data_IF_309296938598
#
_entry.id   IF_309296938598
#
_cell.length_a   1.000
_cell.length_b   1.000
_cell.length_c   1.000
_cell.angle_alpha   90.00
_cell.angle_beta   90.00
_cell.angle_gamma   90.00
#
_symmetry.space_group_name_H-M   'P 1'
#
loop_
_entity.id
_entity.type
_entity.pdbx_description
1 polymer ?
#
# COMPACT_ATOMS: atom_id res chain seq x y z
N UNK A 1 10.92 15.43 8.05
CA UNK A 1 11.02 15.41 6.20
C UNK A 1 11.64 13.84 5.68
N UNK A 2 10.85 13.14 5.10
CA UNK A 2 10.96 11.92 4.71
C UNK A 2 12.31 11.79 3.66
N UNK A 3 13.17 13.31 3.21
CA UNK A 3 14.78 13.14 3.27
C UNK A 3 15.27 12.75 4.34
N UNK A 4 14.96 13.00 5.81
CA UNK A 4 16.12 13.27 6.71
C UNK A 4 16.11 11.23 7.14
N UNK A 5 15.25 10.61 6.42
CA UNK A 5 15.61 8.80 6.98
C UNK A 5 15.71 8.45 5.34
N UNK A 6 16.64 9.57 4.76
CA UNK A 6 17.25 8.61 3.66
C UNK A 6 16.24 8.05 2.37
N UNK A 7 14.71 8.14 2.34
CA UNK A 7 14.08 7.68 1.91
C UNK A 7 13.96 8.70 0.16
N UNK A 8 14.57 8.01 -0.86
CA UNK A 8 14.35 8.53 -2.33
C UNK A 8 13.06 8.60 -2.85
N UNK A 9 12.08 7.85 -2.11
CA UNK A 9 10.57 7.76 -2.89
C UNK A 9 9.59 9.09 -2.40
N UNK A 10 8.50 8.79 -2.98
CA UNK A 10 7.54 9.92 -2.40
C UNK A 10 6.99 9.28 -1.19
N UNK A 11 6.69 9.58 0.36
CA UNK A 11 6.10 9.60 1.24
C UNK A 11 4.71 10.57 1.04
N UNK A 12 3.61 9.84 1.39
CA UNK A 12 2.08 9.98 0.76
C UNK A 12 1.75 10.83 2.07
N UNK A 13 1.09 11.52 2.29
CA UNK A 13 0.07 11.51 3.59
C UNK A 13 -1.54 11.73 3.36
N UNK A 14 -2.71 10.86 3.93
CA UNK A 14 -3.48 10.42 3.41
C UNK A 14 -4.31 10.78 4.94
N UNK A 15 -3.97 12.47 5.26
CA UNK A 15 -4.39 13.16 6.81
C UNK A 15 -5.90 13.57 6.28
N UNK A 16 -5.92 14.72 5.81
CA UNK A 16 -7.25 14.71 5.43
C UNK A 16 -8.08 14.55 3.82
N UNK A 17 -9.46 14.64 3.48
CA UNK A 17 -10.28 14.10 4.66
C UNK A 17 -9.66 12.58 5.26
N UNK A 18 -9.53 12.37 6.83
CA UNK A 18 -8.13 11.39 7.57
C UNK A 18 -8.83 9.85 7.10
N UNK A 19 -7.56 9.44 6.38
CA UNK A 19 -8.09 7.88 5.71
C UNK A 19 -8.80 8.12 4.34
N UNK A 20 -9.09 8.72 3.92
CA UNK A 20 -9.63 8.52 2.47
C UNK A 20 -9.53 7.44 1.65
N UNK A 21 -8.21 8.39 1.18
CA UNK A 21 -7.54 7.07 0.38
C UNK A 21 -7.37 5.48 0.80
N UNK A 22 -7.11 5.58 2.28
CA UNK A 22 -7.04 4.46 2.85
C UNK A 22 -8.29 3.67 2.79
N UNK A 23 -9.86 4.22 2.92
CA UNK A 23 -11.03 3.81 2.72
C UNK A 23 -11.59 3.04 1.49
N UNK A 24 -11.22 4.12 0.46
CA UNK A 24 -10.97 3.70 -0.58
C UNK A 24 -10.50 2.59 -1.43
N UNK A 25 -9.52 2.58 -0.93
CA UNK A 25 -8.98 0.68 -0.91
C UNK A 25 -9.15 0.17 -0.19
N UNK A 26 -10.00 -0.12 0.94
CA UNK A 26 -10.50 -0.81 1.77
C UNK A 26 -9.44 -1.42 2.83
N UNK A 27 -8.54 -0.58 2.93
CA UNK A 27 -7.52 -1.05 3.96
C UNK A 27 -7.10 -0.29 5.22
N UNK A 28 -8.64 0.66 5.45
CA UNK A 28 -8.55 1.59 6.55
C UNK A 28 -9.25 1.05 7.57
N UNK A 29 -8.46 0.60 8.99
CA UNK A 29 -9.20 0.58 10.21
C UNK A 29 -9.87 1.54 11.03
N UNK A 30 -11.43 1.81 10.64
CA UNK A 30 -11.81 2.38 11.61
C UNK A 30 -11.97 2.96 12.62
N UNK A 31 -11.78 1.48 13.20
CA UNK A 31 -12.18 1.51 15.10
C UNK A 31 -10.27 2.28 15.88
N UNK A 32 -9.72 2.10 14.80
CA UNK A 32 -8.08 2.12 15.38
C UNK A 32 -7.63 3.04 14.73
N UNK A 33 -7.93 3.97 13.77
CA UNK A 33 -7.97 5.24 12.86
C UNK A 33 -6.86 5.20 12.01
N UNK A 34 -6.01 3.85 11.78
CA UNK A 34 -4.87 3.81 10.87
C UNK A 34 -4.57 2.66 9.65
N UNK A 35 -4.42 2.97 8.56
CA UNK A 35 -4.55 1.82 7.46
C UNK A 35 -3.85 0.69 7.91
N UNK A 36 -4.74 -0.27 8.00
CA UNK A 36 -3.62 -1.92 7.57
C UNK A 36 -2.36 -1.93 6.06
N UNK A 37 -1.36 -2.85 6.59
CA UNK A 37 -0.22 -2.78 5.38
C UNK A 37 -0.96 -3.63 4.26
N UNK A 38 -1.54 -2.89 3.63
CA UNK A 38 -1.94 -2.89 2.58
C UNK A 38 -0.73 -2.54 0.88
N UNK A 39 -0.51 -3.64 0.44
CA UNK A 39 0.11 -3.51 -0.87
C UNK A 39 -0.30 -3.78 -2.27
N UNK A 40 -0.49 -2.69 -2.88
CA UNK A 40 -0.74 -2.85 -4.64
C UNK A 40 -0.11 -3.04 -5.43
N UNK A 41 -0.09 -3.24 -6.70
CA UNK A 41 -0.09 -3.14 -7.87
C UNK A 41 -1.03 -2.51 -8.65
N UNK A 42 -0.95 -1.12 -9.82
CA UNK A 42 -1.28 -0.46 -10.41
C UNK A 42 -0.93 -0.69 -11.95
N UNK A 43 -1.05 -1.40 -12.51
CA UNK A 43 -1.19 -1.43 -14.15
C UNK A 43 -1.14 0.08 -14.71
N UNK A 44 -0.76 -0.26 -16.04
CA UNK A 44 -0.21 1.30 -16.48
C UNK A 44 -1.82 1.86 -17.50
N UNK A 45 -2.59 0.97 -17.10
CA UNK A 45 -4.05 1.29 -17.60
C UNK A 45 -4.95 1.26 -16.79
N UNK A 46 -4.47 1.70 -14.81
CA UNK A 46 -5.09 2.34 -14.23
C UNK A 46 -5.82 0.91 -13.17
N UNK A 47 -5.47 -0.35 -13.59
CA UNK A 47 -6.63 -1.49 -12.88
C UNK A 47 -5.58 -1.53 -11.67
N UNK A 48 -5.56 -2.39 -10.60
CA UNK A 48 -5.15 -2.91 -9.96
C UNK A 48 -4.99 -4.71 -10.14
N UNK A 49 -3.43 -5.08 -10.39
CA UNK A 49 -3.45 -6.26 -11.06
C UNK A 49 -2.85 -7.17 -9.89
N UNK A 50 -2.50 -6.62 -8.69
CA UNK A 50 -2.11 -7.14 -7.36
C UNK A 50 -2.70 -6.45 -5.92
N UNK A 51 -3.15 -7.30 -5.16
CA UNK A 51 -4.02 -6.35 -3.85
C UNK A 51 -3.64 -7.89 -2.90
N UNK A 52 -2.73 -6.81 -1.86
CA UNK A 52 -2.75 -7.95 -0.43
C UNK A 52 -2.74 -6.89 0.87
N UNK A 53 -3.21 -7.63 2.06
CA UNK A 53 -3.40 -7.03 2.82
C UNK A 53 -2.90 -7.63 4.15
N UNK A 54 -1.70 -7.44 4.92
CA UNK A 54 -1.24 -7.63 6.05
C UNK A 54 -1.88 -7.49 7.21
N UNK A 55 -2.22 -8.39 8.39
CA UNK A 55 -2.78 -7.72 9.29
C UNK A 55 -1.91 -6.71 10.56
N UNK A 56 -2.40 -6.01 11.55
CA UNK A 56 -1.54 -5.44 12.40
C UNK A 56 -0.59 -6.79 13.48
N UNK A 57 0.66 -6.60 13.55
CA UNK A 57 1.36 -7.28 13.87
C UNK A 57 2.11 -8.40 13.06
N UNK A 58 1.83 -8.54 11.72
CA UNK A 58 2.55 -9.25 10.59
C UNK A 58 3.16 -8.15 9.83
N UNK A 59 4.75 -8.72 9.62
CA UNK A 59 5.42 -7.76 8.10
C UNK A 59 5.09 -8.62 7.08
N UNK A 60 5.38 -7.61 6.32
CA UNK A 60 5.01 -8.04 4.73
C UNK A 60 6.73 -8.46 4.63
N UNK A 61 6.88 -9.98 3.92
CA UNK A 61 7.99 -10.88 3.45
C UNK A 61 8.47 -10.24 1.64
N UNK A 62 9.29 -10.43 1.74
CA UNK A 62 10.13 -10.43 0.28
C UNK A 62 9.30 -11.30 -0.90
N UNK A 63 8.65 -12.12 -0.47
CA UNK A 63 7.38 -13.48 -1.40
C UNK A 63 5.97 -12.16 -1.89
N UNK A 64 5.96 -11.44 -0.86
CA UNK A 64 4.74 -10.58 -1.23
C UNK A 64 4.71 -9.47 -2.99
N UNK A 65 6.37 -8.95 -2.91
CA UNK A 65 6.80 -8.25 -3.79
C UNK A 65 7.08 -8.89 -5.04
N UNK A 66 7.60 -9.92 -4.85
CA UNK A 66 7.49 -10.97 -6.13
C UNK A 66 7.06 -11.49 -6.66
N UNK A 67 5.76 -11.57 -6.31
CA UNK A 67 4.19 -12.26 -6.79
C UNK A 67 3.75 -10.64 -7.24
N UNK A 68 3.34 -9.86 -6.56
CA UNK A 68 3.59 -8.38 -7.27
C UNK A 68 4.11 -8.03 -8.62
N UNK A 69 5.49 -8.04 -8.49
CA UNK A 69 5.74 -7.60 -9.49
C UNK A 69 6.15 -8.76 -10.60
N UNK A 70 5.83 -9.94 -10.49
CA UNK A 70 5.82 -10.90 -11.43
C UNK A 70 4.27 -10.97 -12.15
N UNK A 71 2.79 -10.55 -11.45
CA UNK A 71 1.67 -9.91 -11.82
C UNK A 71 2.10 -8.60 -13.16
N UNK A 72 2.98 -7.68 -12.30
CA UNK A 72 3.57 -6.35 -13.98
C UNK A 72 3.90 -7.21 -14.30
N UNK A 73 5.01 -8.06 -14.94
CA UNK A 73 5.24 -8.42 -15.92
C UNK A 73 4.88 -9.49 -16.77
N UNK A 74 3.61 -9.79 -16.41
CA UNK A 74 2.54 -10.27 -17.34
C UNK A 74 2.01 -9.55 -17.92
N UNK A 75 1.24 -8.46 -17.45
CA UNK A 75 0.24 -7.03 -17.88
C UNK A 75 1.43 -6.39 -19.25
#
# INVERSE_FOLDING_TARGET
MSSAQGFLFPILSDFWPHGEVARNYGVFDDGRGFAHRGTFLVGRDGRIGFRDVVGPGEARTESHWEIALGAAAAQ
#
